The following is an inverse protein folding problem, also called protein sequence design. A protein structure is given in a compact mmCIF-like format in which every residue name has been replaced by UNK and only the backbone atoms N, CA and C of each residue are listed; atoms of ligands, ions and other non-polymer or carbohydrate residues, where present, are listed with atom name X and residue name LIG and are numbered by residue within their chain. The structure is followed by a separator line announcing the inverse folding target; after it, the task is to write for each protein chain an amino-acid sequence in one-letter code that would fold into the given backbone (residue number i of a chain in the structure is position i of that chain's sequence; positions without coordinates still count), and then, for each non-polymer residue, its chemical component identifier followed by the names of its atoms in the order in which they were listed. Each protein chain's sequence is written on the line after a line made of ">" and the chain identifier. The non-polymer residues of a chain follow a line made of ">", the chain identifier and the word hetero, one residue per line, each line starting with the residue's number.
data_IF_375381897118
#
_entry.id   IF_375381897118
#
_cell.length_a   1.000
_cell.length_b   1.000
_cell.length_c   1.000
_cell.angle_alpha   90.00
_cell.angle_beta   90.00
_cell.angle_gamma   90.00
#
_symmetry.space_group_name_H-M   'P 1'
#
loop_
_entity.id
_entity.type
_entity.pdbx_description
1 polymer ?
#
# COMPACT_ATOMS: atom_id res chain seq x y z
N UNK A 1 5.77 1.00 0.25
CA UNK A 1 4.79 2.22 -0.07
C UNK A 1 3.46 0.99 -0.42
N UNK A 2 2.23 2.24 0.89
CA UNK A 2 0.73 1.82 1.02
C UNK A 2 -0.13 1.94 0.08
N UNK A 3 -1.13 1.03 0.24
CA UNK A 3 -2.30 1.34 -0.61
C UNK A 3 -3.11 2.62 0.02
N UNK A 4 -3.09 2.96 0.75
CA UNK A 4 -4.17 3.65 1.61
C UNK A 4 -4.64 5.32 0.51
N UNK A 5 -5.86 4.91 0.41
CA UNK A 5 -6.46 5.84 -0.58
C UNK A 5 -6.15 7.45 -0.06
N UNK A 6 -6.17 8.05 0.56
CA UNK A 6 -5.79 8.99 1.16
C UNK A 6 -4.63 9.70 0.59
N UNK A 7 -3.45 8.93 0.48
CA UNK A 7 -2.15 9.43 0.04
C UNK A 7 -2.04 8.67 -1.59
N UNK A 8 -3.22 8.68 -2.27
CA UNK A 8 -3.19 8.28 -3.69
C UNK A 8 -3.56 9.49 -4.08
N UNK A 9 -3.58 9.80 -5.32
CA UNK A 9 -3.95 10.70 -6.33
C UNK A 9 -5.36 11.04 -6.48
N UNK A 10 -6.05 10.30 -6.15
CA UNK A 10 -7.71 10.37 -6.30
C UNK A 10 -8.60 9.99 -5.17
N UNK A 11 -7.87 9.39 -3.93
CA UNK A 11 -8.28 10.06 -2.91
C UNK A 11 -9.21 8.47 -2.80
N UNK A 12 -10.40 8.11 -2.45
CA UNK A 12 -11.67 7.03 -2.79
C UNK A 12 -11.91 6.52 -4.18
N UNK A 13 -11.82 7.66 -5.07
CA UNK A 13 -11.97 7.33 -6.38
C UNK A 13 -10.43 6.71 -7.30
N UNK A 14 -9.55 6.33 -6.33
CA UNK A 14 -7.91 5.55 -6.84
C UNK A 14 -8.08 4.32 -7.28
N UNK A 15 -7.68 4.17 -8.58
CA UNK A 15 -7.76 2.58 -9.14
C UNK A 15 -6.52 1.77 -8.69
N UNK A 16 -6.05 0.52 -9.09
CA UNK A 16 -4.76 0.19 -8.96
C UNK A 16 -3.69 0.91 -9.89
N UNK A 17 -3.91 1.46 -11.06
CA UNK A 17 -3.73 1.92 -11.94
C UNK A 17 -2.74 3.44 -11.55
N UNK A 18 -3.39 3.70 -10.58
CA UNK A 18 -3.18 4.80 -9.63
C UNK A 18 -2.01 4.94 -8.42
N UNK A 19 -2.47 3.89 -8.03
CA UNK A 19 -1.12 3.15 -7.12
C UNK A 19 -0.12 2.67 -7.42
N UNK A 20 0.06 2.29 -8.80
CA UNK A 20 1.07 1.74 -9.55
C UNK A 20 1.96 3.01 -9.95
N UNK A 21 1.46 4.02 -10.59
CA UNK A 21 2.24 5.55 -10.89
C UNK A 21 2.95 6.19 -9.24
N UNK A 22 1.96 5.88 -8.16
CA UNK A 22 2.33 6.42 -7.18
C UNK A 22 3.62 5.46 -6.83
N UNK A 23 3.76 4.28 -6.39
CA UNK A 23 5.21 3.21 -6.52
C UNK A 23 5.97 3.41 -7.48
N UNK A 24 5.88 3.82 -8.95
CA UNK A 24 6.76 4.46 -9.84
C UNK A 24 7.40 5.97 -8.97
N UNK A 25 7.05 6.67 -9.15
CA UNK A 25 7.03 8.08 -8.87
C UNK A 25 7.88 7.42 -7.35
N UNK A 26 7.84 7.05 -6.07
CA UNK A 26 8.61 6.77 -5.24
C UNK A 26 10.20 5.81 -5.37
N UNK A 27 9.52 4.77 -6.48
CA UNK A 27 10.95 3.98 -6.92
C UNK A 27 12.09 5.33 -7.69
N UNK A 28 11.82 6.42 -8.61
CA UNK A 28 12.61 7.48 -9.32
C UNK A 28 13.59 8.23 -8.01
N UNK A 29 12.37 8.13 -6.93
CA UNK A 29 13.32 9.01 -5.88
C UNK A 29 14.10 8.09 -4.78
N UNK A 30 13.93 6.97 -4.45
CA UNK A 30 14.63 5.86 -3.18
C UNK A 30 15.28 4.76 -4.33
N UNK A 31 14.51 4.37 -5.29
CA UNK A 31 15.26 3.79 -6.16
C UNK A 31 14.56 2.45 -6.02
N UNK A 32 14.62 1.15 -6.79
CA UNK A 32 13.94 0.33 -7.24
C UNK A 32 13.92 -1.14 -5.65
N UNK A 33 15.46 -0.81 -5.65
CA UNK A 33 15.51 -1.87 -4.64
C UNK A 33 15.24 -1.74 -3.08
N UNK A 34 14.99 -0.13 -3.07
CA UNK A 34 14.52 0.33 -1.46
C UNK A 34 13.01 0.68 -1.43
N UNK A 35 12.09 -0.21 -2.58
CA UNK A 35 10.73 0.22 -2.45
C UNK A 35 9.79 -1.60 -2.47
N UNK A 36 8.86 -1.66 -1.64
CA UNK A 36 8.21 -2.65 -1.35
C UNK A 36 6.61 -2.25 -0.98
N UNK A 37 6.23 -3.40 -1.51
CA UNK A 37 4.55 -3.10 -1.01
C UNK A 37 4.02 -3.39 -0.12
N UNK A 38 3.56 -2.57 0.55
CA UNK A 38 2.56 -2.80 2.03
C UNK A 38 1.39 -2.21 1.85
N UNK A 39 0.51 -3.18 1.53
CA UNK A 39 -1.35 -3.07 1.25
C UNK A 39 -1.85 -2.02 2.23
N UNK A 40 -1.84 -1.86 3.99
CA UNK A 40 -2.04 -1.40 4.73
C UNK A 40 -3.82 -1.57 5.07
N UNK A 41 -4.25 -3.00 4.25
CA UNK A 41 -5.44 -3.44 4.28
C UNK A 41 -6.54 -3.53 5.62
N UNK A 42 -7.35 -3.05 5.66
CA UNK A 42 -8.25 -3.54 7.17
C UNK A 42 -9.15 -3.88 6.96
N UNK A 43 -9.78 -5.03 7.05
CA UNK A 43 -10.88 -5.93 6.76
C UNK A 43 -11.08 -6.25 7.77
N UNK A 44 -12.15 -6.45 7.90
CA UNK A 44 -13.45 -6.98 8.95
C UNK A 44 -13.43 -5.82 9.91
N UNK A 45 -12.85 -4.74 10.07
CA UNK A 45 -12.45 -3.84 10.95
C UNK A 45 -13.52 -2.99 10.81
N UNK A 46 -14.72 -3.10 12.28
CA UNK A 46 -15.90 -1.53 12.12
C UNK A 46 -15.55 -0.40 12.42
N UNK A 47 -16.37 0.56 12.42
CA UNK A 47 -15.86 1.85 12.82
C UNK A 47 -15.68 2.02 14.42
N UNK A 48 -16.58 1.46 15.28
CA UNK A 48 -15.50 1.36 16.78
C UNK A 48 -13.91 0.71 16.34
N UNK A 49 -13.34 0.07 16.40
CA UNK A 49 -12.02 0.18 15.99
C UNK A 49 -11.62 1.12 15.24
N UNK A 50 -11.72 2.12 14.20
CA UNK A 50 -11.25 3.44 13.78
C UNK A 50 -11.34 4.53 14.83
N UNK A 51 -12.56 4.72 15.64
CA UNK A 51 -12.67 5.56 16.10
C UNK A 51 -11.84 5.12 17.79
N UNK A 52 -11.62 4.17 17.76
CA UNK A 52 -10.36 3.77 19.07
C UNK A 52 -8.92 4.17 18.60
N UNK A 53 -8.55 3.89 17.07
CA UNK A 53 -7.20 4.11 16.44
C UNK A 53 -7.35 5.92 16.61
N UNK A 54 -8.37 6.74 16.66
CA UNK A 54 -8.48 8.06 16.19
C UNK A 54 -9.02 8.74 17.44
N UNK A 55 -8.83 7.42 18.84
CA UNK A 55 -9.44 7.99 19.96
C UNK A 55 -7.74 9.26 20.65
N UNK A 56 -8.46 10.11 21.53
CA UNK A 56 -7.49 11.17 22.13
C UNK A 56 -6.17 10.02 23.05
N UNK A 57 -6.54 9.31 23.83
CA UNK A 57 -5.57 8.65 24.17
C UNK A 57 -4.28 7.73 23.65
N UNK A 58 -4.54 7.18 21.96
CA UNK A 58 -3.70 7.34 21.18
C UNK A 58 -3.05 8.17 20.12
N UNK A 59 -3.25 9.46 20.65
CA UNK A 59 -3.21 10.83 19.78
C UNK A 59 -3.27 10.63 18.01
N UNK A 60 -3.66 9.51 17.52
CA UNK A 60 -4.63 9.76 15.97
C UNK A 60 -4.94 10.82 16.20
N UNK A 61 -6.41 10.98 16.69
CA UNK A 61 -7.44 12.15 16.40
C UNK A 61 -6.36 13.46 16.22
N UNK A 62 -5.46 13.81 17.14
CA UNK A 62 -4.54 14.96 16.87
C UNK A 62 -3.72 15.26 15.39
N UNK A 63 -3.69 13.84 15.06
CA UNK A 63 -2.98 13.46 13.96
C UNK A 63 -3.86 13.81 12.14
N UNK A 64 -5.12 12.87 12.18
CA UNK A 64 -6.01 12.49 11.20
C UNK A 64 -7.07 12.96 11.42
N UNK A 65 -7.51 13.56 12.06
CA UNK A 65 -8.83 13.62 12.30
C UNK A 65 -10.33 12.37 12.32
N UNK A 66 -11.15 12.34 11.53
CA UNK A 66 -12.04 11.71 11.05
C UNK A 66 -11.93 11.21 10.10
N UNK A 67 -11.35 9.80 10.02
CA UNK A 67 -11.05 9.38 8.64
C UNK A 67 -12.06 8.91 7.22
N UNK A 68 -13.52 8.93 7.93
CA UNK A 68 -14.54 8.84 7.15
C UNK A 68 -15.03 7.50 6.46
N UNK A 69 -15.33 7.28 5.64
CA UNK A 69 -15.41 5.96 4.92
C UNK A 69 -13.62 5.57 4.09
N UNK A 70 -13.57 4.87 3.99
CA UNK A 70 -12.01 4.63 3.46
C UNK A 70 -12.34 3.62 2.48
N UNK A 71 -12.12 3.66 1.15
CA UNK A 71 -12.22 2.84 0.17
C UNK A 71 -11.24 2.18 -0.70
N UNK A 72 -10.18 0.89 -0.49
CA UNK A 72 -9.54 0.61 -1.21
C UNK A 72 -9.74 0.56 -2.85
N UNK A 73 -8.47 1.02 -3.61
CA UNK A 73 -8.56 1.25 -4.88
C UNK A 73 -9.16 0.30 -5.88
N UNK A 74 -10.10 0.37 -6.78
CA UNK A 74 -10.79 -0.15 -7.70
C UNK A 74 -9.76 -1.13 -8.39
N UNK A 75 -10.19 -2.46 -8.06
CA UNK A 75 -9.23 -3.48 -8.70
C UNK A 75 -8.55 -4.06 -7.43
N UNK A 76 -8.75 -3.36 -6.53
CA UNK A 76 -7.31 -3.68 -4.97
C UNK A 76 -8.35 -3.40 -3.72
N UNK A 77 -9.88 -4.15 -3.94
CA UNK A 77 -10.83 -4.00 -2.56
C UNK A 77 -10.28 -4.57 -1.83
N UNK A 78 -9.91 -6.16 -1.14
CA UNK A 78 -9.98 -6.97 -0.48
C UNK A 78 -8.72 -7.25 -0.74
N UNK A 79 -8.26 -8.50 0.23
CA UNK A 79 -6.69 -9.25 0.60
C UNK A 79 -6.65 -10.41 -0.29
N UNK A 80 -8.02 -10.61 -0.88
CA UNK A 80 -8.27 -11.97 -1.80
C UNK A 80 -8.06 -11.12 -2.91
N UNK A 81 -7.99 -9.66 -3.44
CA UNK A 81 -7.53 -9.02 -5.08
C UNK A 81 -6.25 -8.98 -5.10
N UNK A 82 -5.26 -9.15 -4.15
CA UNK A 82 -3.70 -9.23 -4.09
C UNK A 82 -3.13 -9.45 -5.35
N UNK A 83 -3.40 -11.05 -5.74
CA UNK A 83 -3.03 -11.29 -6.99
C UNK A 83 -3.35 -10.56 -8.17
N UNK A 84 -4.09 -9.88 -8.10
CA UNK A 84 -4.61 -8.63 -9.21
C UNK A 84 -3.71 -7.87 -9.29
N UNK A 85 -2.33 -7.32 -8.37
CA UNK A 85 -1.64 -6.75 -8.40
C UNK A 85 -0.39 -7.14 -9.76
N UNK A 86 0.12 -8.11 -9.58
CA UNK A 86 1.16 -8.48 -10.38
C UNK A 86 0.42 -8.41 -12.01
N UNK A 87 -1.01 -9.31 -12.07
CA UNK A 87 -1.36 -8.91 -13.30
C UNK A 87 -1.43 -7.18 -13.69
N UNK A 88 -1.80 -6.42 -12.79
CA UNK A 88 -1.53 -5.22 -12.96
C UNK A 88 -0.20 -4.17 -13.17
N UNK A 89 0.56 -4.91 -12.70
CA UNK A 89 2.13 -4.36 -12.90
C UNK A 89 2.58 -5.23 -14.02
N UNK A 90 2.16 -6.10 -15.12
CA UNK A 90 2.64 -6.49 -16.11
C UNK A 90 2.18 -5.82 -17.13
N UNK A 91 0.63 -5.44 -16.94
CA UNK A 91 -0.17 -4.49 -17.85
C UNK A 91 0.30 -3.11 -18.16
N UNK A 92 0.99 -2.62 -17.08
CA UNK A 92 1.83 -1.42 -16.84
C UNK A 92 3.29 -1.60 -17.42
N UNK A 93 3.39 -2.73 -18.12
CA UNK A 93 4.61 -2.54 -18.52
C UNK A 93 5.72 -3.03 -18.20
N UNK A 94 6.19 -3.52 -16.56
CA UNK A 94 7.11 -3.51 -15.43
C UNK A 94 7.73 -4.86 -16.08
N UNK A 95 9.03 -5.00 -16.02
CA UNK A 95 9.63 -6.20 -16.44
C UNK A 95 9.63 -7.21 -15.01
N UNK A 96 9.44 -8.55 -15.28
CA UNK A 96 9.39 -9.63 -14.07
C UNK A 96 10.46 -9.37 -13.29
N UNK A 97 11.70 -8.78 -12.94
CA UNK A 97 12.96 -8.56 -12.26
C UNK A 97 12.23 -7.26 -11.38
N UNK A 98 11.56 -6.28 -11.85
CA UNK A 98 11.46 -5.26 -10.94
C UNK A 98 10.13 -6.03 -10.22
N UNK A 99 8.99 -6.33 -10.89
CA UNK A 99 7.53 -7.00 -10.07
C UNK A 99 8.21 -8.04 -8.95
N UNK A 100 9.30 -8.30 -8.89
CA UNK A 100 9.70 -9.49 -7.89
C UNK A 100 10.41 -8.91 -6.70
N UNK A 101 11.70 -7.76 -6.92
CA UNK A 101 11.72 -7.03 -6.13
C UNK A 101 10.82 -6.11 -5.24
N UNK A 102 9.46 -5.50 -6.13
CA UNK A 102 9.51 -4.09 -5.42
C UNK A 102 7.83 -5.26 -4.64
N UNK A 103 7.32 -7.04 -5.23
CA UNK A 103 6.48 -6.98 -4.38
C UNK A 103 6.83 -8.37 -3.24
N UNK A 104 8.22 -8.39 -3.09
CA UNK A 104 8.74 -9.28 -2.04
C UNK A 104 10.49 -9.50 -2.04
N UNK A 105 11.21 -9.71 -3.05
CA UNK A 105 12.55 -9.26 -2.84
C UNK A 105 13.41 -8.54 -1.78
N UNK A 106 12.71 -7.39 -2.28
CA UNK A 106 13.05 -6.28 -1.32
C UNK A 106 13.06 -6.35 0.02
N UNK A 107 11.59 -6.44 0.25
CA UNK A 107 11.69 -7.45 1.83
C UNK A 107 12.02 -8.24 2.46
N UNK A 108 12.43 -9.58 1.66
CA UNK A 108 13.49 -10.64 1.84
C UNK A 108 14.71 -10.00 2.04
N UNK A 109 15.07 -9.31 1.47
CA UNK A 109 16.52 -8.69 1.25
C UNK A 109 16.64 -7.64 2.91
N UNK A 110 15.99 -7.04 3.37
CA UNK A 110 15.79 -6.19 4.18
C UNK A 110 15.72 -7.05 5.67
N UNK A 111 15.07 -7.92 5.94
CA UNK A 111 14.62 -8.69 6.79
C UNK A 111 15.90 -9.91 6.77
N UNK A 112 16.77 -10.64 6.00
CA UNK A 112 17.72 -10.64 6.29
C UNK A 112 18.93 -10.26 6.59
N UNK A 113 18.67 -8.65 6.26
CA UNK A 113 19.71 -7.88 6.71
C UNK A 113 19.66 -7.60 8.52
N UNK A 114 18.75 -7.80 8.49
CA UNK A 114 17.84 -6.80 10.17
C UNK A 114 18.18 -7.98 11.42
N UNK A 115 17.91 -9.40 10.52
CA UNK A 115 17.74 -9.97 11.55
C UNK A 115 18.83 -11.22 11.56
N UNK A 116 19.59 -11.32 10.32
CA UNK A 116 20.37 -12.03 10.27
C UNK A 116 19.94 -13.59 10.12
N UNK A 117 21.21 -14.49 9.04
CA UNK A 117 20.57 -15.82 8.94
C UNK A 117 20.64 -16.58 10.07
#
# INVERSE_FOLDING_TARGET
>A
MTMFPPFLARGNDSTVEDYIAAVDYVIRIAGEDNVGIGTDFTQDQDDAFFEYLCHDKGYGWRVTGPLGEVLNPAGMRTIGDFPNLTSALETAGWPEPKIRKVMGENWLRLLAEVWGE
#
